data_IF_739648804433
#
_entry.id   IF_739648804433
#
_cell.length_a   1.000
_cell.length_b   1.000
_cell.length_c   1.000
_cell.angle_alpha   90.00
_cell.angle_beta   90.00
_cell.angle_gamma   90.00
#
_symmetry.space_group_name_H-M   'P 1'
#
loop_
_entity.id
_entity.type
_entity.pdbx_description
1 polymer ?
#
# COMPACT_ATOMS: atom_id res chain seq x y z
N UNK A 1 5.97 18.45 7.22
CA UNK A 1 5.65 17.72 5.82
C UNK A 1 5.86 16.34 6.39
N UNK A 2 4.21 16.26 5.43
CA UNK A 2 3.83 14.32 6.11
C UNK A 2 4.96 13.37 5.68
N UNK A 3 5.53 12.26 5.71
CA UNK A 3 6.32 11.46 5.56
C UNK A 3 5.67 10.12 5.16
N UNK A 4 5.66 9.36 3.77
CA UNK A 4 5.15 7.96 4.00
C UNK A 4 6.27 7.55 3.10
N UNK A 5 6.89 6.75 4.19
CA UNK A 5 7.84 5.40 3.85
C UNK A 5 8.02 4.15 4.33
N UNK A 6 8.08 3.32 3.39
CA UNK A 6 8.03 1.81 3.72
C UNK A 6 9.12 1.11 2.76
N UNK A 7 8.62 -0.16 2.57
CA UNK A 7 9.26 -1.35 1.70
C UNK A 7 8.77 -2.48 1.11
N UNK A 8 9.27 -2.63 0.14
CA UNK A 8 8.69 -4.05 -0.67
C UNK A 8 9.44 -5.08 -0.19
N UNK A 9 8.56 -6.05 0.36
CA UNK A 9 8.95 -7.60 0.28
C UNK A 9 8.61 -8.83 -0.84
N UNK A 10 10.13 -9.30 -0.67
CA UNK A 10 10.23 -10.21 -1.33
C UNK A 10 10.56 -10.64 -2.71
N UNK A 11 11.63 -9.37 -2.48
CA UNK A 11 12.30 -9.17 -3.77
C UNK A 11 13.86 -9.93 -3.16
N UNK A 12 13.89 -10.96 -2.44
CA UNK A 12 15.00 -11.97 -2.30
C UNK A 12 16.08 -11.51 -1.28
N UNK A 13 15.71 -10.65 -0.16
CA UNK A 13 16.06 -9.94 0.64
C UNK A 13 15.72 -10.51 1.76
N UNK A 14 16.35 -11.23 2.84
CA UNK A 14 16.81 -11.86 3.99
C UNK A 14 15.82 -11.55 4.95
N UNK A 15 15.61 -12.31 5.89
CA UNK A 15 15.36 -12.18 7.47
C UNK A 15 15.81 -10.66 7.95
N UNK A 16 17.12 -10.25 7.80
CA UNK A 16 18.13 -9.53 8.62
C UNK A 16 18.04 -8.32 7.65
N UNK A 17 17.46 -8.54 6.59
CA UNK A 17 17.64 -6.93 5.54
C UNK A 17 15.80 -6.41 6.01
N UNK A 18 15.28 -7.51 6.31
CA UNK A 18 13.27 -6.89 6.63
C UNK A 18 13.98 -6.06 7.95
N UNK A 19 14.71 -6.47 8.96
CA UNK A 19 14.87 -6.27 10.24
C UNK A 19 15.83 -4.75 10.08
N UNK A 20 16.73 -4.66 9.21
CA UNK A 20 17.18 -3.71 9.00
C UNK A 20 16.34 -2.18 8.25
N UNK A 21 15.56 -2.62 7.06
CA UNK A 21 14.33 -1.56 6.70
C UNK A 21 13.81 -0.95 8.01
N UNK A 22 13.33 -1.78 8.86
CA UNK A 22 12.51 -1.53 10.12
C UNK A 22 13.33 -0.86 10.93
N UNK A 23 14.35 -1.13 11.48
CA UNK A 23 15.52 -0.41 12.20
C UNK A 23 15.65 1.07 11.67
N UNK A 24 15.92 1.41 10.38
CA UNK A 24 16.44 2.73 9.49
C UNK A 24 15.14 3.22 9.39
N UNK A 25 13.72 3.13 9.51
CA UNK A 25 12.77 3.59 9.61
C UNK A 25 12.38 3.86 11.21
N UNK A 26 12.58 3.04 11.84
CA UNK A 26 12.00 3.81 13.33
C UNK A 26 13.11 4.83 13.82
N UNK A 27 14.51 4.64 13.37
CA UNK A 27 15.54 5.36 13.76
C UNK A 27 15.31 6.74 13.15
N UNK A 28 14.46 7.55 12.16
CA UNK A 28 14.60 8.49 11.89
C UNK A 28 14.07 9.84 13.18
N UNK A 29 14.31 10.70 12.89
CA UNK A 29 14.28 11.64 13.64
C UNK A 29 12.84 11.64 14.26
N UNK A 30 11.75 11.27 13.86
CA UNK A 30 10.58 11.75 13.30
C UNK A 30 10.18 10.18 12.84
N UNK A 31 9.26 9.52 13.52
CA UNK A 31 8.94 8.18 12.26
C UNK A 31 8.46 8.83 11.30
N UNK A 32 7.99 8.17 10.49
CA UNK A 32 6.80 8.63 9.04
C UNK A 32 5.59 8.18 9.65
N UNK A 33 4.80 8.95 9.06
CA UNK A 33 3.09 9.48 9.58
C UNK A 33 2.54 7.74 8.86
N UNK A 34 2.84 7.31 7.83
CA UNK A 34 2.69 6.22 6.85
C UNK A 34 3.74 5.16 6.53
N UNK A 35 3.74 4.02 6.79
CA UNK A 35 4.41 2.83 6.39
C UNK A 35 4.05 1.91 5.37
N UNK A 36 3.98 2.16 4.13
CA UNK A 36 3.43 1.19 3.28
C UNK A 36 4.45 -0.30 3.76
N UNK A 37 4.23 -1.63 3.90
CA UNK A 37 4.56 -2.70 3.69
C UNK A 37 3.99 -3.31 2.12
N UNK A 38 4.90 -3.03 1.60
CA UNK A 38 4.23 -3.85 0.11
C UNK A 38 4.67 -5.27 -0.15
N UNK A 39 3.57 -6.38 -0.84
CA UNK A 39 4.29 -7.64 -1.37
C UNK A 39 4.46 -7.26 -2.35
N UNK A 40 5.91 -8.05 -2.90
CA UNK A 40 6.53 -7.94 -4.49
C UNK A 40 5.01 -8.55 -5.16
N UNK A 41 4.82 -7.41 -6.40
CA UNK A 41 4.31 -8.48 -7.18
C UNK A 41 4.94 -9.06 -8.45
N UNK A 42 4.76 -9.86 -8.88
CA UNK A 42 6.19 -10.34 -9.69
C UNK A 42 5.23 -10.15 -11.47
N UNK A 43 6.39 -9.83 -12.19
CA UNK A 43 5.82 -9.59 -13.62
C UNK A 43 6.41 -10.64 -14.62
N UNK A 44 6.13 -11.08 -15.56
CA UNK A 44 6.70 -12.14 -16.62
C UNK A 44 7.33 -10.80 -17.17
N UNK A 45 8.71 -11.83 -17.29
CA UNK A 45 9.97 -11.43 -18.16
C UNK A 45 10.73 -10.23 -17.82
N UNK A 46 10.37 -9.81 -16.17
CA UNK A 46 11.82 -9.32 -15.34
C UNK A 46 12.53 -9.91 -14.55
N UNK A 47 13.48 -9.55 -13.94
CA UNK A 47 14.60 -10.29 -12.97
C UNK A 47 14.01 -11.04 -11.77
N UNK A 48 13.01 -10.53 -11.41
CA UNK A 48 12.58 -10.72 -10.07
C UNK A 48 11.11 -11.98 -10.29
N UNK A 49 10.82 -12.47 -11.49
CA UNK A 49 10.02 -13.42 -11.79
C UNK A 49 9.92 -14.55 -11.35
N UNK A 50 10.77 -15.03 -10.92
CA UNK A 50 11.38 -16.27 -10.39
C UNK A 50 11.71 -16.58 -8.88
N UNK A 51 11.82 -15.30 -8.75
CA UNK A 51 11.80 -15.17 -6.22
C UNK A 51 11.27 -16.00 -5.90
N UNK A 52 11.55 -16.89 -4.92
CA UNK A 52 10.44 -17.22 -3.74
C UNK A 52 9.45 -16.50 -3.25
N UNK A 53 8.23 -17.00 -3.46
CA UNK A 53 7.70 -16.01 -2.48
C UNK A 53 7.53 -15.70 -0.56
N UNK A 54 7.30 -14.83 -0.61
CA UNK A 54 7.33 -14.21 0.72
C UNK A 54 6.40 -15.36 1.75
N UNK A 55 6.71 -15.95 2.55
CA UNK A 55 5.93 -16.95 4.20
C UNK A 55 4.87 -16.07 4.25
N UNK A 56 3.99 -16.48 4.53
CA UNK A 56 2.63 -15.46 4.96
C UNK A 56 3.33 -15.15 6.44
N UNK A 57 3.08 -16.00 7.19
CA UNK A 57 3.74 -15.47 8.66
C UNK A 57 4.89 -14.89 8.37
N UNK A 58 5.72 -14.66 8.00
CA UNK A 58 7.02 -14.13 7.88
C UNK A 58 6.32 -12.24 7.53
N UNK A 59 5.49 -12.51 6.73
CA UNK A 59 4.99 -11.18 6.36
C UNK A 59 4.46 -10.44 7.46
N UNK A 60 3.21 -11.64 8.25
CA UNK A 60 2.52 -10.79 9.39
C UNK A 60 3.24 -10.04 10.51
N UNK A 61 4.32 -11.07 10.60
CA UNK A 61 5.52 -10.70 11.65
C UNK A 61 6.41 -9.47 11.47
N UNK A 62 6.43 -9.34 10.35
CA UNK A 62 6.82 -8.50 9.59
C UNK A 62 6.04 -6.83 10.03
N UNK A 63 4.49 -6.73 9.78
CA UNK A 63 3.49 -6.11 9.70
C UNK A 63 3.46 -5.76 12.14
N UNK A 64 3.52 -6.81 12.46
CA UNK A 64 3.75 -6.80 14.08
C UNK A 64 5.02 -5.95 14.44
N UNK A 65 6.19 -6.36 14.02
CA UNK A 65 7.27 -5.92 14.42
C UNK A 65 7.24 -4.17 14.10
N UNK A 66 6.50 -3.64 12.72
CA UNK A 66 6.67 -2.47 12.73
C UNK A 66 5.55 -1.92 12.91
N UNK A 67 4.56 -2.56 13.69
CA UNK A 67 3.55 -2.17 14.74
C UNK A 67 4.39 -1.87 15.94
N UNK A 68 4.79 -2.47 16.55
CA UNK A 68 5.69 -2.53 18.04
C UNK A 68 6.64 -1.16 17.94
N UNK A 69 7.48 -1.25 16.75
CA UNK A 69 8.76 -0.33 16.54
C UNK A 69 8.37 1.08 16.21
N UNK A 70 6.77 1.19 15.30
CA UNK A 70 6.68 2.71 15.17
C UNK A 70 4.65 2.55 15.14
N UNK A 71 4.67 2.65 16.73
CA UNK A 71 3.29 2.47 17.16
C UNK A 71 2.02 3.55 17.04
N UNK A 72 2.67 4.52 16.62
CA UNK A 72 2.29 6.15 15.90
C UNK A 72 1.78 6.41 14.51
N UNK A 73 2.31 5.63 13.68
CA UNK A 73 2.33 5.05 12.30
C UNK A 73 1.42 4.56 11.77
N UNK A 74 0.90 4.97 10.27
CA UNK A 74 -0.21 4.24 9.90
C UNK A 74 0.71 2.93 9.32
N UNK A 75 0.74 1.73 9.58
CA UNK A 75 0.91 0.66 9.48
C UNK A 75 0.00 0.02 8.30
N UNK A 76 0.65 0.22 6.64
CA UNK A 76 -0.38 -0.08 5.39
C UNK A 76 0.14 -1.01 4.94
N UNK A 77 -1.08 -1.68 4.53
CA UNK A 77 -1.03 -3.13 3.71
C UNK A 77 -1.18 -2.23 2.42
N UNK A 78 -0.74 -2.92 1.27
CA UNK A 78 -0.53 -1.69 0.01
C UNK A 78 -0.62 -2.51 -1.17
N UNK A 79 0.88 -2.98 -2.13
CA UNK A 79 0.32 -3.55 -3.30
C UNK A 79 0.87 -5.05 -3.20
N UNK A 80 0.31 -5.98 -4.04
CA UNK A 80 0.27 -7.61 -3.26
C UNK A 80 -0.66 -8.05 -2.70
N UNK A 81 -1.37 -7.08 -1.56
CA UNK A 81 -3.04 -7.42 -0.94
C UNK A 81 -3.63 -8.34 -1.71
N UNK A 82 -4.03 -8.22 -3.08
CA UNK A 82 -4.85 -8.54 -3.72
C UNK A 82 -4.61 -10.60 -4.11
N UNK A 83 -3.06 -10.45 -3.94
CA UNK A 83 -2.90 -12.02 -3.55
C UNK A 83 -3.48 -12.55 -2.30
N UNK A 84 -3.17 -11.59 -1.48
CA UNK A 84 -3.63 -12.21 0.05
C UNK A 84 -4.84 -12.72 0.27
N UNK A 85 -4.72 -14.48 0.68
CA UNK A 85 -6.43 -14.28 1.03
C UNK A 85 -7.22 -13.74 2.10
N UNK A 86 -8.24 -13.64 2.62
CA UNK A 86 -8.49 -13.18 3.89
C UNK A 86 -8.44 -13.37 4.81
N UNK A 87 -7.62 -14.80 5.40
CA UNK A 87 -7.10 -14.64 6.44
C UNK A 87 -5.89 -14.31 6.45
N UNK A 88 -4.52 -14.64 5.43
CA UNK A 88 -3.75 -13.82 6.09
C UNK A 88 -3.92 -11.72 5.80
N UNK A 89 -5.17 -11.32 5.08
CA UNK A 89 -5.43 -9.96 5.29
C UNK A 89 -5.49 -9.43 6.89
N UNK A 90 -6.56 -11.03 7.77
CA UNK A 90 -7.36 -10.63 9.02
C UNK A 90 -5.52 -10.61 9.74
N UNK A 91 -5.13 -11.50 9.94
CA UNK A 91 -3.92 -11.71 10.63
C UNK A 91 -3.19 -10.35 10.58
N UNK A 92 -2.97 -9.34 9.30
CA UNK A 92 -2.26 -8.98 8.97
C UNK A 92 -2.69 -7.20 10.31
N UNK A 93 -3.91 -7.26 10.14
CA UNK A 93 -4.66 -6.10 10.98
C UNK A 93 -4.99 -6.92 12.58
N UNK A 94 -4.81 -8.52 13.05
CA UNK A 94 -4.53 -8.11 13.97
C UNK A 94 -3.36 -8.09 14.71
N UNK A 95 -2.24 -8.14 13.77
CA UNK A 95 -0.88 -8.04 14.06
C UNK A 95 -0.24 -6.44 14.25
N UNK A 96 -1.29 -6.10 13.79
CA UNK A 96 -1.21 -4.28 13.82
C UNK A 96 -1.25 -3.21 12.48
N UNK A 97 -1.93 -3.78 11.51
CA UNK A 97 -1.96 -3.11 10.15
C UNK A 97 -3.46 -2.14 10.70
N UNK A 98 -3.49 -0.74 10.29
CA UNK A 98 -4.49 -0.24 10.68
C UNK A 98 -4.71 0.73 9.45
N UNK A 99 -4.04 0.26 8.01
CA UNK A 99 -4.14 1.31 6.98
C UNK A 99 -4.16 0.54 6.08
N UNK A 100 -5.02 0.77 4.72
CA UNK A 100 -4.78 -0.12 3.46
C UNK A 100 -4.84 0.93 2.37
N UNK A 101 -4.31 0.62 1.38
CA UNK A 101 -4.62 2.00 -0.05
C UNK A 101 -6.51 1.28 -0.22
N UNK A 102 -6.65 2.54 -0.32
CA UNK A 102 -8.08 2.77 -0.77
C UNK A 102 -8.32 3.31 -1.83
N UNK A 103 -8.98 1.98 -3.25
CA UNK A 103 -9.38 2.76 -4.36
C UNK A 103 -8.89 1.31 -5.22
N UNK A 104 -9.55 1.73 -6.76
CA UNK A 104 -9.56 0.42 -7.64
C UNK A 104 -8.35 0.11 -8.71
N UNK A 105 -7.34 0.93 -7.99
CA UNK A 105 -5.95 0.22 -8.97
C UNK A 105 -4.68 1.51 -7.93
N UNK A 106 -3.95 0.69 -7.74
CA UNK A 106 -1.87 1.16 -7.25
C UNK A 106 -1.84 1.60 -9.20
N UNK A 107 -0.74 2.49 -8.74
CA UNK A 107 -0.26 2.53 -9.99
C UNK A 107 0.01 2.00 -11.26
N UNK A 108 0.05 0.91 -10.32
CA UNK A 108 0.99 -0.42 -11.72
C UNK A 108 -0.21 -1.75 -11.62
N UNK A 109 -0.53 -1.65 -10.57
CA UNK A 109 -0.86 -3.70 -10.19
C UNK A 109 -2.72 -2.69 -9.58
N UNK A 110 -3.61 -4.09 -9.67
CA UNK A 110 -5.13 -4.30 -9.32
C UNK A 110 -4.71 -4.13 -7.82
N UNK A 111 -5.76 -3.52 -6.93
CA UNK A 111 -6.37 -3.53 -5.41
C UNK A 111 -7.58 -4.13 -5.28
N UNK A 112 -7.71 -5.03 -4.32
CA UNK A 112 -9.06 -5.70 -3.97
C UNK A 112 -10.34 -4.82 -3.89
N UNK A 113 -11.24 -4.75 -5.02
CA UNK A 113 -12.46 -4.04 -5.06
C UNK A 113 -13.14 -3.49 -3.52
N UNK A 114 -13.15 -2.23 -3.79
CA UNK A 114 -14.13 -1.54 -2.05
C UNK A 114 -14.80 -2.56 -1.86
N UNK A 115 -15.76 -3.15 -2.85
CA UNK A 115 -16.65 -3.99 -1.70
C UNK A 115 -16.32 -5.25 -1.03
N UNK A 116 -15.09 -5.93 -1.00
CA UNK A 116 -14.24 -6.43 -0.98
C UNK A 116 -14.02 -6.59 0.40
N UNK A 117 -13.25 -5.47 0.50
CA UNK A 117 -12.66 -4.57 1.63
C UNK A 117 -13.85 -4.57 2.91
N UNK A 118 -14.79 -3.98 2.34
CA UNK A 118 -16.12 -3.71 3.17
C UNK A 118 -16.79 -4.58 3.84
N UNK A 119 -16.51 -5.94 2.86
CA UNK A 119 -17.31 -7.42 3.03
C UNK A 119 -16.42 -8.03 4.50
N UNK A 120 -14.76 -7.71 4.02
CA UNK A 120 -13.46 -8.12 4.94
C UNK A 120 -13.95 -7.70 6.71
N UNK A 121 -13.55 -6.02 6.54
CA UNK A 121 -14.21 -5.48 7.96
C UNK A 121 -15.16 -5.56 8.39
N UNK A 122 -16.51 -5.49 7.25
CA UNK A 122 -17.69 -6.12 8.28
C UNK A 122 -17.50 -7.71 9.11
N UNK A 123 -17.22 -8.60 8.22
CA UNK A 123 -16.65 -9.91 8.96
C UNK A 123 -15.46 -9.79 10.41
N UNK A 124 -14.86 -8.49 10.44
CA UNK A 124 -13.50 -8.45 11.32
C UNK A 124 -14.42 -7.79 12.43
N UNK A 125 -15.31 -7.26 12.21
CA UNK A 125 -15.62 -6.31 13.59
C UNK A 125 -14.83 -5.02 12.98
N UNK A 126 -14.27 -4.46 12.20
CA UNK A 126 -13.37 -3.16 11.74
C UNK A 126 -14.55 -2.11 11.58
N UNK A 127 -14.44 -1.09 12.14
CA UNK A 127 -15.06 -0.01 11.53
C UNK A 127 -13.86 0.94 10.41
N UNK A 128 -14.29 1.79 10.05
CA UNK A 128 -13.17 2.57 9.21
C UNK A 128 -13.33 3.74 9.93
N UNK A 129 -11.91 4.67 10.00
CA UNK A 129 -12.08 5.66 10.68
C UNK A 129 -12.81 6.91 9.68
N UNK A 130 -13.78 7.38 9.86
CA UNK A 130 -14.52 8.46 8.99
C UNK A 130 -13.51 9.84 9.00
N UNK A 131 -12.45 9.92 8.42
CA UNK A 131 -12.03 11.50 8.20
C UNK A 131 -13.22 12.06 7.55
N UNK A 132 -13.35 13.09 8.61
CA UNK A 132 -14.19 14.59 8.44
C UNK A 132 -13.78 15.13 7.57
N UNK A 133 -13.92 14.81 5.93
CA UNK A 133 -13.53 15.32 4.84
C UNK A 133 -14.62 16.77 5.03
N UNK A 134 -13.69 17.82 5.83
CA UNK A 134 -14.17 19.18 5.26
C UNK A 134 -14.86 19.30 4.19
N UNK A 135 -16.31 19.34 3.95
CA UNK A 135 -16.62 19.29 2.13
C UNK A 135 -16.25 20.88 1.89
N UNK A 136 -15.04 20.58 1.09
CA UNK A 136 -14.69 22.05 -0.02
C UNK A 136 -15.74 21.79 -0.34
N UNK A 137 -16.59 22.80 -0.21
CA UNK A 137 -17.65 23.53 -0.92
C UNK A 137 -17.30 23.76 -2.31
N UNK A 138 -17.00 22.53 -2.94
CA UNK A 138 -16.71 22.82 -4.21
C UNK A 138 -18.12 22.52 -5.36
N UNK A 139 -18.22 23.44 -6.04
CA UNK A 139 -19.80 23.55 -6.97
C UNK A 139 -19.30 22.55 -7.47
N UNK A 140 -20.67 22.08 -7.99
CA UNK A 140 -20.46 20.88 -8.60
C UNK A 140 -20.03 21.22 -10.65
N UNK A 141 -19.90 22.78 -11.18
CA UNK A 141 -19.11 22.73 -11.78
C UNK A 141 -17.41 23.19 -11.75
N UNK A 142 -17.16 23.62 -10.30
CA UNK A 142 -15.78 23.39 -10.03
C UNK A 142 -15.01 21.45 -10.22
N UNK A 143 -16.07 20.94 -9.61
CA UNK A 143 -15.57 19.56 -10.24
C UNK A 143 -15.58 18.60 -11.46
N UNK A 144 -16.82 19.47 -12.13
CA UNK A 144 -16.87 19.43 -13.93
C UNK A 144 -15.56 19.80 -14.38
N UNK A 145 -14.90 20.98 -13.90
CA UNK A 145 -13.97 21.57 -14.46
C UNK A 145 -12.49 20.82 -14.46
N UNK A 146 -12.50 20.40 -13.02
CA UNK A 146 -11.25 19.70 -12.48
C UNK A 146 -11.35 18.62 -13.01
N UNK A 147 -12.18 17.91 -13.32
CA UNK A 147 -11.90 16.51 -14.47
C UNK A 147 -11.86 16.77 -15.57
N UNK A 148 -12.32 17.59 -16.30
CA UNK A 148 -12.19 17.84 -17.70
C UNK A 148 -10.66 18.39 -17.94
N UNK A 149 -9.71 19.17 -16.78
CA UNK A 149 -8.69 19.16 -17.00
C UNK A 149 -7.67 17.93 -16.63
N UNK A 150 -8.14 16.89 -15.41
CA UNK A 150 -7.71 15.53 -15.67
C UNK A 150 -7.58 15.03 -16.80
N UNK A 151 -8.85 15.10 -17.61
CA UNK A 151 -8.87 13.93 -18.71
C UNK A 151 -8.35 14.55 -19.99
N UNK A 152 -8.43 15.98 -20.07
CA UNK A 152 -7.31 16.91 -21.11
C UNK A 152 -5.60 16.94 -20.54
N UNK A 153 -5.50 16.45 -19.17
CA UNK A 153 -3.90 16.16 -19.31
C UNK A 153 -3.40 15.15 -18.99
N UNK A 154 -4.08 13.91 -19.51
CA UNK A 154 -4.08 13.09 -19.36
C UNK A 154 -2.60 12.55 -20.66
N UNK A 155 -1.69 12.30 -20.48
CA UNK A 155 -0.86 11.57 -21.28
C UNK A 155 -1.21 10.70 -22.58
N UNK A 156 -1.32 11.26 -23.34
CA UNK A 156 -1.61 10.50 -24.46
C UNK A 156 -0.97 8.96 -24.89
N UNK A 157 -1.48 7.67 -25.35
CA UNK A 157 -0.40 6.47 -24.95
C UNK A 157 0.99 6.72 -25.69
N UNK A 158 1.24 7.43 -26.27
CA UNK A 158 2.62 7.55 -27.03
C UNK A 158 3.52 8.22 -25.69
N UNK A 159 2.65 9.15 -24.38
CA UNK A 159 3.51 9.91 -23.72
C UNK A 159 3.94 8.47 -22.84
N UNK A 160 3.66 7.21 -22.90
CA UNK A 160 3.53 6.86 -21.35
C UNK A 160 4.66 5.88 -22.00
N UNK A 161 5.26 5.90 -23.15
CA UNK A 161 6.54 4.97 -23.20
C UNK A 161 7.99 5.91 -23.06
N UNK A 162 8.49 5.15 -22.22
CA UNK A 162 9.47 5.64 -21.96
C UNK A 162 10.30 4.83 -22.66
N UNK A 163 11.36 5.16 -23.64
CA UNK A 163 12.29 4.98 -24.53
C UNK A 163 13.16 4.55 -23.64
N UNK A 164 13.23 2.87 -23.60
CA UNK A 164 14.39 2.54 -22.43
C UNK A 164 15.57 1.83 -23.30
N UNK A 165 15.88 2.73 -24.74
CA UNK A 165 16.67 2.70 -25.26
C UNK A 165 17.67 4.21 -25.29
N UNK A 166 18.80 4.18 -24.46
CA UNK A 166 19.59 4.50 -24.28
C UNK A 166 20.91 3.80 -23.60
#
# INVERSE_FOLDING_TARGET
MKICSGGIIGMGESTNDRAGLLVELANLSTHPESVPINMLVKVKGTPLEQVDDVEPFDFVRLIAVARIMMPKSAVRLSAGREKMNEQMQALCFMAGANSIFYGCKLLTTPNPAEDSDMLLFKKLGINREQVAQKPDEITENELLDRVVERVAARPTASDLFYDAAL
#
